data_IF_015785336469
#
_entry.id   IF_015785336469
#
_cell.length_a   1.000
_cell.length_b   1.000
_cell.length_c   1.000
_cell.angle_alpha   90.00
_cell.angle_beta   90.00
_cell.angle_gamma   90.00
#
_symmetry.space_group_name_H-M   'P 1'
#
loop_
_entity.id
_entity.type
_entity.pdbx_description
1 polymer ?
#
# COMPACT_ATOMS: atom_id res chain seq x y z
N UNK A 1 6.32 -39.41 7.98
CA UNK A 1 6.34 -38.37 7.05
C UNK A 1 6.02 -38.87 5.57
N UNK A 2 6.19 -37.38 4.92
CA UNK A 2 5.75 -37.55 3.20
C UNK A 2 7.13 -37.05 2.89
N UNK A 3 8.06 -37.05 3.34
CA UNK A 3 9.32 -36.52 2.84
C UNK A 3 9.57 -34.93 2.62
N UNK A 4 8.43 -33.97 2.39
CA UNK A 4 8.57 -32.67 2.25
C UNK A 4 9.19 -31.93 3.48
N UNK A 5 9.81 -31.10 3.15
CA UNK A 5 10.76 -29.85 3.45
C UNK A 5 10.15 -28.20 3.50
N UNK A 6 9.96 -28.19 4.71
CA UNK A 6 9.58 -26.44 4.25
C UNK A 6 10.61 -25.48 4.84
N UNK A 7 11.40 -25.00 3.87
CA UNK A 7 12.33 -23.77 4.08
C UNK A 7 12.01 -22.60 4.76
N UNK A 8 12.46 -21.93 5.38
CA UNK A 8 12.16 -20.08 5.74
C UNK A 8 13.42 -19.74 5.29
N UNK A 9 13.09 -18.94 4.39
CA UNK A 9 14.22 -17.62 3.61
C UNK A 9 13.66 -16.51 3.72
N UNK A 10 14.40 -16.14 5.13
CA UNK A 10 14.80 -14.20 5.45
C UNK A 10 15.92 -13.74 5.27
N UNK A 11 16.42 -13.03 4.43
CA UNK A 11 17.77 -12.54 3.63
C UNK A 11 17.39 -11.35 4.87
N UNK A 12 16.27 -10.37 5.05
CA UNK A 12 16.62 -8.99 5.99
C UNK A 12 16.58 -9.78 7.21
N UNK A 13 16.37 -10.84 7.59
CA UNK A 13 16.15 -10.79 8.97
C UNK A 13 15.44 -10.28 9.78
N UNK A 14 13.75 -10.01 9.22
CA UNK A 14 13.07 -9.04 9.77
C UNK A 14 11.92 -9.94 10.56
N UNK A 15 11.57 -11.33 10.24
CA UNK A 15 10.61 -12.21 9.84
C UNK A 15 11.27 -13.22 11.34
N UNK A 16 9.93 -13.84 11.79
CA UNK A 16 10.01 -14.86 12.77
C UNK A 16 9.52 -15.78 12.74
N UNK A 17 9.45 -17.14 12.38
CA UNK A 17 8.76 -18.47 12.64
C UNK A 17 8.21 -18.63 14.15
N UNK A 18 6.75 -18.54 14.20
CA UNK A 18 6.02 -18.69 15.51
C UNK A 18 5.45 -19.92 15.28
N UNK A 19 4.96 -20.52 16.10
CA UNK A 19 3.67 -21.67 16.57
C UNK A 19 2.78 -21.72 17.31
N UNK A 20 1.62 -21.30 17.24
CA UNK A 20 0.57 -20.95 18.17
C UNK A 20 -0.39 -22.03 18.00
N UNK A 21 -1.53 -22.65 19.19
CA UNK A 21 -2.50 -23.69 19.03
C UNK A 21 -3.42 -22.79 18.74
N UNK A 22 -4.09 -21.55 18.16
CA UNK A 22 -4.55 -20.77 18.17
C UNK A 22 -4.26 -19.39 17.75
N UNK A 23 -5.23 -18.41 17.10
CA UNK A 23 -4.79 -16.62 17.08
C UNK A 23 -4.03 -16.46 17.91
N UNK A 24 -2.67 -16.09 16.62
CA UNK A 24 -1.44 -15.51 17.60
C UNK A 24 -1.98 -13.85 17.55
N UNK A 25 -1.34 -13.66 19.27
CA UNK A 25 -1.46 -12.26 19.48
C UNK A 25 -1.28 -11.27 18.32
N UNK A 26 0.00 -11.06 18.09
CA UNK A 26 0.51 -10.22 16.89
C UNK A 26 -0.25 -10.19 16.07
N UNK A 27 -1.34 -11.11 15.38
CA UNK A 27 -2.32 -10.97 14.32
C UNK A 27 -3.85 -10.20 14.58
N UNK A 28 -3.91 -10.52 16.27
CA UNK A 28 -4.85 -9.81 16.73
C UNK A 28 -5.47 -8.37 16.61
N UNK A 29 -4.81 -7.36 16.24
CA UNK A 29 -4.23 -6.29 16.30
C UNK A 29 -4.24 -5.70 14.67
N UNK A 30 -4.56 -6.63 13.95
CA UNK A 30 -4.52 -6.41 12.22
C UNK A 30 -5.69 -5.50 12.30
N UNK A 31 -5.42 -4.57 10.84
CA UNK A 31 -6.74 -4.40 10.36
C UNK A 31 -7.30 -5.45 8.92
N UNK A 32 -8.16 -4.83 8.24
CA UNK A 32 -9.17 -5.86 6.92
C UNK A 32 -8.09 -6.00 6.19
N UNK A 33 -8.77 -7.10 5.45
CA UNK A 33 -7.75 -7.52 4.56
C UNK A 33 -8.34 -6.53 3.62
N UNK A 34 -7.52 -5.73 2.33
CA UNK A 34 -8.06 -4.82 1.54
C UNK A 34 -9.24 -5.43 0.41
N UNK A 35 -9.06 -6.89 0.05
CA UNK A 35 -9.68 -7.45 -1.01
C UNK A 35 -11.18 -8.02 -0.17
N UNK A 36 -10.92 -7.93 0.96
CA UNK A 36 -12.76 -8.63 1.55
C UNK A 36 -13.90 -7.87 1.61
N UNK A 37 -14.82 -7.81 2.40
CA UNK A 37 -16.12 -7.51 2.51
C UNK A 37 -15.81 -6.52 3.51
N UNK A 38 -15.08 -6.49 4.46
CA UNK A 38 -14.62 -6.11 5.51
C UNK A 38 -13.53 -4.38 6.06
N UNK A 39 -13.44 -4.36 4.65
CA UNK A 39 -12.35 -3.20 3.88
C UNK A 39 -13.49 -2.14 3.07
N UNK A 40 -13.59 -1.12 3.75
CA UNK A 40 -14.05 -0.33 2.84
C UNK A 40 -13.54 1.59 2.79
N UNK A 41 -14.11 2.45 1.98
CA UNK A 41 -14.04 3.52 1.84
C UNK A 41 -14.26 4.17 3.25
N UNK A 42 -15.95 3.88 3.56
CA UNK A 42 -16.32 4.63 4.77
C UNK A 42 -15.67 4.12 6.35
N UNK A 43 -15.19 2.90 6.05
CA UNK A 43 -14.18 2.47 7.48
C UNK A 43 -12.77 2.94 7.39
N UNK A 44 -12.46 3.86 6.28
CA UNK A 44 -11.41 4.50 6.65
C UNK A 44 -11.89 6.01 6.90
N UNK A 45 -12.53 6.17 6.41
CA UNK A 45 -13.29 8.10 6.68
C UNK A 45 -13.35 7.88 8.17
N UNK A 46 -14.39 6.48 8.62
CA UNK A 46 -14.51 6.65 10.38
C UNK A 46 -13.16 6.39 11.19
N UNK A 47 -12.23 6.23 10.30
CA UNK A 47 -11.00 6.03 11.02
C UNK A 47 -10.02 6.74 10.96
N UNK A 48 -9.96 7.92 9.77
CA UNK A 48 -9.26 9.26 9.47
C UNK A 48 -9.80 10.72 10.62
N UNK A 49 -10.94 10.07 11.06
CA UNK A 49 -11.95 10.98 11.66
C UNK A 49 -10.71 11.87 12.72
N UNK A 50 -10.56 13.32 12.84
CA UNK A 50 -9.50 13.91 13.53
C UNK A 50 -8.18 13.62 14.04
N UNK A 51 -7.76 12.81 13.02
CA UNK A 51 -6.14 12.46 12.97
C UNK A 51 -5.56 13.63 12.12
N UNK A 52 -4.43 14.15 12.92
CA UNK A 52 -3.49 15.01 11.88
C UNK A 52 -2.38 14.31 11.14
N UNK A 53 -2.06 13.17 11.53
CA UNK A 53 -1.01 12.52 10.43
C UNK A 53 -1.70 12.47 9.06
N UNK A 54 -0.45 12.06 7.86
CA UNK A 54 -0.69 12.39 6.83
C UNK A 54 -1.30 11.68 6.99
N UNK A 55 -2.07 10.96 5.52
CA UNK A 55 -3.31 10.03 5.03
C UNK A 55 -2.13 9.16 4.60
N UNK A 56 -0.97 9.24 3.72
CA UNK A 56 0.01 8.21 3.17
C UNK A 56 0.68 6.75 4.56
N UNK A 57 0.77 7.57 5.78
CA UNK A 57 1.41 7.04 6.67
C UNK A 57 -0.27 6.34 7.30
N UNK A 58 -1.37 6.88 7.33
CA UNK A 58 -2.27 6.57 8.00
C UNK A 58 -2.86 5.20 7.28
N UNK A 59 -3.17 5.03 6.10
CA UNK A 59 -3.30 3.69 5.26
C UNK A 59 -2.43 2.75 4.88
N UNK A 60 -0.76 3.13 5.31
CA UNK A 60 -0.11 1.97 5.74
C UNK A 60 0.27 1.65 7.14
N UNK A 61 -0.43 1.74 8.00
CA UNK A 61 -0.90 1.30 9.20
C UNK A 61 -1.09 0.19 9.26
N UNK A 62 -0.83 -0.98 9.49
CA UNK A 62 -1.56 -2.55 9.51
C UNK A 62 -2.83 -2.51 10.27
N UNK A 63 -2.96 -1.41 11.29
CA UNK A 63 -4.03 -1.35 12.19
C UNK A 63 -5.11 -0.80 11.74
N UNK A 64 -4.83 -0.38 10.44
CA UNK A 64 -5.96 0.81 9.71
C UNK A 64 -6.51 -0.39 8.64
N UNK A 65 -5.51 -0.67 7.70
CA UNK A 65 -5.62 -1.90 6.22
C UNK A 65 -4.41 -2.60 6.35
N UNK A 66 -4.27 -4.14 5.96
CA UNK A 66 -3.14 -5.07 5.74
C UNK A 66 -2.80 -4.64 4.43
N UNK A 67 -1.55 -5.03 4.07
CA UNK A 67 -1.39 -5.14 2.63
C UNK A 67 -1.13 -4.02 1.90
N UNK A 68 -1.12 -2.76 2.76
CA UNK A 68 -1.00 -1.56 1.75
C UNK A 68 0.39 -0.92 2.10
N UNK A 69 1.55 -1.14 1.30
CA UNK A 69 2.77 -0.81 1.53
C UNK A 69 3.15 0.75 0.53
N UNK A 70 4.37 1.00 0.66
CA UNK A 70 4.84 2.16 0.25
C UNK A 70 4.13 2.12 -1.58
N UNK A 71 4.59 1.44 -2.27
CA UNK A 71 4.47 1.54 -3.58
C UNK A 71 2.69 1.72 -3.76
N UNK A 72 1.68 0.86 -3.31
CA UNK A 72 0.35 0.43 -3.55
C UNK A 72 -0.23 1.87 -2.70
N UNK A 73 0.26 2.30 -1.70
CA UNK A 73 0.00 3.86 -0.96
C UNK A 73 0.31 4.74 -1.46
N UNK A 74 1.40 4.87 -2.72
CA UNK A 74 1.75 5.82 -3.51
C UNK A 74 0.45 5.73 -4.62
N UNK A 75 0.78 4.82 -5.22
CA UNK A 75 -0.48 4.45 -6.91
C UNK A 75 -1.82 4.89 -6.18
N UNK A 76 -2.44 4.43 -5.17
CA UNK A 76 -4.19 4.76 -4.73
C UNK A 76 -3.75 6.08 -4.73
N UNK A 77 -3.33 6.80 -3.89
CA UNK A 77 -3.16 8.05 -3.59
C UNK A 77 -3.42 9.06 -4.91
N UNK A 78 -2.47 8.75 -5.50
CA UNK A 78 -2.49 9.14 -7.13
C UNK A 78 -3.55 9.31 -7.87
N UNK A 79 -3.80 8.15 -7.71
CA UNK A 79 -5.05 7.76 -8.45
C UNK A 79 -6.44 8.47 -8.13
N UNK A 80 -6.56 7.99 -6.44
CA UNK A 80 -7.57 9.36 -5.97
C UNK A 80 -7.30 10.81 -6.04
N UNK A 81 -6.33 11.33 -7.04
CA UNK A 81 -6.06 12.75 -6.50
C UNK A 81 -5.86 13.22 -5.67
N UNK A 82 -5.32 12.31 -4.39
CA UNK A 82 -5.05 12.44 -2.52
C UNK A 82 -3.19 13.21 -2.70
N UNK A 83 -3.21 13.93 -2.17
CA UNK A 83 -1.61 14.64 -1.34
C UNK A 83 -1.13 13.77 -0.76
N UNK A 84 -0.34 12.91 -0.53
CA UNK A 84 -0.21 12.20 0.35
C UNK A 84 0.61 12.67 2.02
N UNK A 85 1.05 14.18 1.72
CA UNK A 85 0.82 15.15 3.31
C UNK A 85 -0.49 15.20 3.54
N UNK A 86 -1.43 15.57 2.70
CA UNK A 86 -2.66 15.60 3.69
C UNK A 86 -3.01 15.10 4.67
N UNK A 87 -3.39 15.75 5.74
CA UNK A 87 -3.78 15.22 6.90
C UNK A 87 -5.14 14.23 6.77
N UNK A 88 -5.07 13.12 7.42
CA UNK A 88 -6.35 12.30 7.23
C UNK A 88 -7.54 13.02 7.98
N UNK A 89 -7.63 13.48 8.61
CA UNK A 89 -9.23 13.53 9.06
C UNK A 89 -9.16 15.24 8.49
N UNK A 90 -8.63 16.02 7.06
CA UNK A 90 -9.53 16.74 6.59
C UNK A 90 -9.59 16.07 4.75
N UNK A 91 -9.90 14.91 4.99
CA UNK A 91 -9.90 14.39 3.58
C UNK A 91 -11.47 13.96 4.05
N UNK A 92 -12.16 14.48 2.90
CA UNK A 92 -13.73 14.22 2.61
C UNK A 92 -14.27 12.89 2.86
N UNK A 93 -15.33 12.49 2.95
CA UNK A 93 -16.08 11.19 3.01
C UNK A 93 -16.31 10.83 1.44
N UNK A 94 -16.87 11.42 0.80
CA UNK A 94 -16.67 10.85 -0.64
C UNK A 94 -15.14 10.54 -1.37
N UNK A 95 -14.00 11.68 -0.88
CA UNK A 95 -12.71 11.30 -1.19
C UNK A 95 -12.29 9.64 -0.36
N UNK A 96 -12.70 9.45 0.40
CA UNK A 96 -12.48 8.26 1.17
C UNK A 96 -12.76 7.01 0.52
N UNK A 97 -14.39 7.22 -0.06
CA UNK A 97 -15.08 6.18 -0.63
C UNK A 97 -14.04 6.00 -2.01
N UNK A 98 -13.54 6.78 -2.68
CA UNK A 98 -13.28 6.43 -3.80
C UNK A 98 -11.40 6.13 -3.51
N UNK A 99 -11.37 6.61 -2.45
CA UNK A 99 -9.60 6.14 -2.42
C UNK A 99 -9.56 3.99 -2.08
N UNK A 100 -10.73 3.88 -0.72
CA UNK A 100 -10.97 2.29 -0.89
C UNK A 100 -11.30 1.42 -2.09
N UNK A 101 -12.20 2.20 -2.59
CA UNK A 101 -12.19 1.49 -4.18
C UNK A 101 -10.85 1.49 -4.82
N UNK A 102 -9.90 2.74 -5.10
CA UNK A 102 -8.37 2.55 -5.95
C UNK A 102 -7.38 1.87 -4.89
N UNK A 103 -7.64 1.52 -3.87
CA UNK A 103 -6.37 0.24 -2.83
C UNK A 103 -6.84 -0.43 -3.38
N UNK A 104 -8.36 -1.54 -3.39
CA UNK A 104 -8.70 -2.58 -4.24
C UNK A 104 -8.29 -2.88 -5.44
N UNK A 105 -8.49 -1.69 -6.56
CA UNK A 105 -7.83 -1.98 -7.68
C UNK A 105 -6.57 -2.26 -7.57
N UNK A 106 -5.74 -1.52 -7.31
CA UNK A 106 -4.06 -1.39 -7.29
C UNK A 106 -3.84 -2.63 -6.82
N UNK A 107 -4.16 -3.22 -5.54
CA UNK A 107 -3.79 -4.39 -4.53
C UNK A 107 -4.29 -5.40 -5.64
N UNK A 108 -5.54 -5.32 -6.65
CA UNK A 108 -6.28 -6.50 -7.31
C UNK A 108 -5.27 -6.83 -8.49
N UNK A 109 -4.80 -5.37 -9.08
CA UNK A 109 -3.74 -5.78 -10.31
C UNK A 109 -2.29 -5.83 -9.61
N UNK A 110 -1.95 -5.52 -8.85
CA UNK A 110 -0.75 -5.93 -8.34
C UNK A 110 -0.54 -7.92 -8.18
N UNK A 111 -1.90 -8.68 -7.77
CA UNK A 111 -1.58 -9.95 -7.68
C UNK A 111 -1.88 -10.58 -8.93
N UNK A 112 -3.01 -9.83 -9.71
CA UNK A 112 -2.91 -10.78 -11.50
C UNK A 112 -1.40 -10.89 -11.93
N UNK A 113 -0.14 -9.41 -11.82
CA UNK A 113 0.66 -9.31 -12.31
C UNK A 113 2.11 -9.90 -11.41
N UNK A 114 1.88 -10.57 -10.30
CA UNK A 114 2.61 -11.74 -9.38
C UNK A 114 2.97 -10.98 -8.50
N UNK A 115 2.70 -9.49 -8.63
CA UNK A 115 3.77 -8.69 -6.91
C UNK A 115 4.81 -7.76 -7.92
N UNK A 116 4.55 -6.66 -7.01
CA UNK A 116 5.82 -5.60 -7.17
C UNK A 116 7.56 -6.36 -7.15
N UNK A 117 8.42 -6.79 -8.48
CA UNK A 117 9.34 -7.08 -7.73
C UNK A 117 10.57 -6.05 -8.07
N UNK A 118 11.02 -5.52 -6.78
CA UNK A 118 11.72 -4.30 -6.97
C UNK A 118 13.13 -4.74 -7.12
N UNK A 119 13.75 -5.50 -6.47
CA UNK A 119 15.05 -6.16 -6.96
C UNK A 119 15.52 -8.01 -5.90
N UNK A 120 14.76 -7.85 -4.80
CA UNK A 120 14.91 -9.28 -4.36
C UNK A 120 13.85 -10.50 -3.93
N UNK A 121 12.63 -9.93 -4.34
CA UNK A 121 11.29 -10.51 -4.48
C UNK A 121 10.97 -11.19 -6.18
N UNK A 122 10.66 -12.51 -5.61
CA UNK A 122 10.47 -13.55 -6.71
C UNK A 122 9.12 -13.89 -5.99
N UNK A 123 8.40 -14.55 -6.66
CA UNK A 123 7.20 -15.26 -6.53
C UNK A 123 7.46 -16.47 -6.15
N UNK A 124 6.47 -17.66 -5.49
CA UNK A 124 6.39 -18.45 -5.06
C UNK A 124 7.39 -19.89 -6.63
N UNK A 125 7.34 -19.14 -7.37
CA UNK A 125 7.70 -20.09 -8.63
C UNK A 125 9.06 -19.74 -8.81
N UNK A 126 9.67 -18.50 -8.11
CA UNK A 126 10.93 -17.95 -8.62
C UNK A 126 10.90 -16.79 -9.47
N UNK A 127 9.61 -16.32 -10.15
CA UNK A 127 9.47 -15.62 -10.88
C UNK A 127 9.46 -14.25 -10.37
N UNK A 128 10.16 -12.84 -11.12
CA UNK A 128 9.38 -11.80 -10.86
C UNK A 128 8.34 -11.53 -11.16
N UNK A 129 8.25 -10.30 -10.63
CA UNK A 129 6.45 -9.63 -10.48
C UNK A 129 6.84 -8.72 -11.34
N UNK A 130 5.55 -8.27 -12.30
CA UNK A 130 5.87 -7.78 -13.53
C UNK A 130 4.99 -6.34 -13.10
N UNK A 131 4.53 -5.97 -12.36
CA UNK A 131 3.98 -4.93 -11.84
C UNK A 131 4.37 -3.43 -11.65
N UNK A 132 6.04 -3.76 -11.62
CA UNK A 132 6.72 -2.45 -11.68
C UNK A 132 6.15 -1.83 -12.73
N UNK A 133 6.50 -2.11 -14.36
CA UNK A 133 5.85 -1.36 -15.62
C UNK A 133 4.58 -0.82 -15.71
N UNK A 134 3.40 -0.67 -14.48
CA UNK A 134 2.34 0.16 -14.56
C UNK A 134 2.47 0.88 -13.86
N UNK A 135 3.38 1.18 -12.75
CA UNK A 135 3.75 2.40 -12.45
C UNK A 135 3.73 3.86 -12.14
N UNK A 136 2.71 4.51 -11.68
CA UNK A 136 2.41 5.77 -12.16
C UNK A 136 3.43 6.88 -11.40
N UNK A 137 3.48 7.04 -10.61
CA UNK A 137 4.26 8.04 -9.48
C UNK A 137 5.81 7.08 -8.65
N UNK A 138 5.36 5.95 -8.23
CA UNK A 138 6.51 5.16 -7.41
C UNK A 138 7.37 5.33 -8.09
N UNK A 139 8.98 5.86 -7.55
CA UNK A 139 10.12 5.87 -8.03
C UNK A 139 9.96 6.97 -9.31
N UNK A 140 9.17 7.61 -9.62
CA UNK A 140 8.97 8.54 -10.39
C UNK A 140 9.15 10.19 -10.43
N UNK A 141 10.15 10.40 -9.04
CA UNK A 141 10.25 11.71 -9.12
C UNK A 141 10.98 12.56 -9.84
N UNK A 142 10.76 13.51 -10.21
CA UNK A 142 11.49 14.34 -11.48
C UNK A 142 10.95 14.21 -12.90
N UNK A 143 9.92 12.81 -12.75
CA UNK A 143 9.65 12.33 -14.08
C UNK A 143 8.21 13.24 -14.29
N UNK A 144 7.78 13.16 -15.58
CA UNK A 144 6.68 13.47 -16.32
C UNK A 144 5.23 12.99 -15.73
N UNK A 145 4.63 13.75 -15.47
CA UNK A 145 2.99 12.89 -14.64
C UNK A 145 2.41 12.36 -16.03
N UNK A 146 2.09 11.04 -16.10
CA UNK A 146 1.37 10.49 -17.06
C UNK A 146 -0.12 11.08 -17.60
N UNK A 147 -0.68 12.02 -16.51
CA UNK A 147 -1.67 12.17 -16.90
C UNK A 147 -1.63 13.64 -17.20
N UNK A 148 -1.21 14.54 -17.06
CA UNK A 148 -0.89 16.30 -16.86
C UNK A 148 0.34 16.64 -17.19
N UNK A 149 1.31 16.07 -17.77
CA UNK A 149 2.54 16.45 -18.22
C UNK A 149 3.58 16.86 -17.11
N UNK A 150 2.88 17.72 -15.96
CA UNK A 150 3.91 17.80 -14.89
C UNK A 150 4.54 17.34 -14.04
N UNK A 151 5.63 17.95 -13.45
CA UNK A 151 6.91 17.05 -13.05
C UNK A 151 6.33 16.71 -11.48
N UNK A 152 6.40 15.75 -11.58
CA UNK A 152 6.54 14.84 -10.36
C UNK A 152 7.53 15.20 -9.07
N UNK A 153 7.34 15.50 -7.90
CA UNK A 153 8.02 15.35 -6.89
C UNK A 153 8.00 14.45 -6.05
N UNK A 154 9.20 14.51 -5.25
CA UNK A 154 9.51 13.70 -3.80
C UNK A 154 9.09 14.27 -3.05
N UNK A 155 8.72 13.81 -2.17
CA UNK A 155 8.45 14.23 -0.44
C UNK A 155 8.88 13.05 0.51
N UNK A 156 9.72 13.98 1.51
CA UNK A 156 9.79 12.18 2.81
C UNK A 156 8.54 12.22 3.79
N UNK A 157 8.18 11.58 3.66
CA UNK A 157 6.65 11.22 4.97
C UNK A 157 7.34 9.88 6.11
N UNK A 158 7.79 10.48 7.29
CA UNK A 158 8.36 9.32 8.04
C UNK A 158 10.30 9.13 7.53
N UNK A 159 10.29 7.67 7.29
CA UNK A 159 11.49 7.20 6.77
C UNK A 159 11.15 7.27 5.29
N UNK A 160 10.29 7.38 4.41
CA UNK A 160 9.64 6.87 3.48
C UNK A 160 9.47 8.11 2.15
N UNK A 161 9.85 7.68 1.24
CA UNK A 161 9.70 8.64 0.15
C UNK A 161 8.69 8.12 -0.78
N UNK A 162 7.71 9.61 -1.17
CA UNK A 162 6.58 9.71 -1.34
C UNK A 162 6.41 10.56 -2.77
N UNK A 163 6.32 10.00 -3.69
CA UNK A 163 6.19 10.29 -4.76
C UNK A 163 4.85 11.01 -5.19
N UNK A 164 4.31 12.27 -5.69
CA UNK A 164 3.26 12.53 -5.89
C UNK A 164 3.10 14.02 -7.70
N UNK A 165 2.44 14.15 -7.94
CA UNK A 165 1.65 14.81 -9.06
C UNK A 165 1.29 15.89 -8.08
N UNK A 166 2.00 17.27 -8.50
CA UNK A 166 1.44 18.18 -7.51
C UNK A 166 0.36 19.21 -8.36
N UNK A 167 -0.44 19.04 -9.35
CA UNK A 167 -1.70 19.14 -10.19
C UNK A 167 -2.76 18.22 -10.32
N UNK A 168 -2.17 16.98 -9.98
CA UNK A 168 -3.21 16.38 -9.83
C UNK A 168 -3.60 15.49 -8.75
N UNK A 169 -2.76 15.75 -7.53
CA UNK A 169 -3.59 15.75 -6.04
C UNK A 169 -3.25 16.73 -5.69
N UNK A 170 -4.25 16.65 -4.76
CA UNK A 170 -4.51 18.03 -3.56
C UNK A 170 -5.25 17.50 -2.29
#
# INVERSE_FOLDING_TARGET
>A
GNGATLRYHDPRRFGAWLWSSGEHDQLAHLGPEPLSSDFDGERLWQMGKGRKMAVKPFIMDNKIVVGVGNIYASEALFRSGIRPNRAAGRISKKRYLVLGEHIKDVLAAAIEQGGTTLRDFVNSSGEPGYFQQTLAVYGRGGEDCIDCGGVLKDIRLGQRSSVFCPNCQR
#
